data_IF_431775202084
#
_entry.id   IF_431775202084
#
_cell.length_a   1.000
_cell.length_b   1.000
_cell.length_c   1.000
_cell.angle_alpha   90.00
_cell.angle_beta   90.00
_cell.angle_gamma   90.00
#
_symmetry.space_group_name_H-M   'P 1'
#
loop_
_entity.id
_entity.type
_entity.pdbx_description
1 polymer ?
#
# COMPACT_ATOMS: atom_id res chain seq x y z
N UNK A 1 12.25 23.81 0.35
CA UNK A 1 10.88 22.72 -1.34
C UNK A 1 11.79 21.94 -0.84
N UNK A 2 11.12 20.49 -0.34
CA UNK A 2 11.33 19.46 -0.22
C UNK A 2 11.20 18.28 -1.51
N UNK A 3 10.11 18.68 -2.09
CA UNK A 3 10.09 17.88 -3.33
C UNK A 3 10.43 19.08 -4.79
N UNK A 4 11.20 18.72 -5.65
CA UNK A 4 11.66 19.95 -6.31
C UNK A 4 11.10 19.78 -7.90
N UNK A 5 10.69 18.34 -8.01
CA UNK A 5 9.79 18.28 -9.25
C UNK A 5 8.92 16.64 -9.08
N UNK A 6 7.99 16.60 -9.50
CA UNK A 6 6.87 15.51 -10.04
C UNK A 6 6.43 15.49 -11.18
N UNK A 7 6.57 14.10 -11.56
CA UNK A 7 5.77 13.71 -12.48
C UNK A 7 5.85 12.70 -13.43
N UNK A 8 4.47 12.39 -13.69
CA UNK A 8 3.69 10.72 -14.16
C UNK A 8 3.76 11.03 -15.70
N UNK A 9 4.19 10.32 -16.52
CA UNK A 9 4.48 10.01 -17.90
C UNK A 9 4.24 8.70 -18.51
N UNK A 10 3.48 8.98 -19.65
CA UNK A 10 2.74 7.04 -20.47
C UNK A 10 3.41 7.61 -21.89
N UNK A 11 4.21 6.35 -21.92
CA UNK A 11 4.91 6.15 -23.45
C UNK A 11 4.34 4.63 -23.87
N UNK A 12 3.83 4.49 -25.57
CA UNK A 12 3.41 3.68 -26.11
C UNK A 12 5.32 2.70 -26.13
N UNK A 13 5.97 3.60 -26.36
CA UNK A 13 8.08 3.36 -26.55
C UNK A 13 8.86 3.81 -25.69
N UNK A 14 9.24 2.37 -25.21
CA UNK A 14 10.48 2.61 -24.22
C UNK A 14 12.02 3.50 -24.56
N UNK A 15 11.67 4.09 -25.66
CA UNK A 15 12.78 4.61 -26.02
C UNK A 15 12.45 6.02 -26.03
N UNK A 16 11.25 6.43 -25.85
CA UNK A 16 10.39 7.85 -25.63
C UNK A 16 10.72 8.07 -24.20
N UNK A 17 10.25 7.19 -23.73
CA UNK A 17 10.46 7.24 -21.93
C UNK A 17 12.33 7.49 -21.83
N UNK A 18 13.14 6.36 -22.28
CA UNK A 18 14.70 6.51 -22.26
C UNK A 18 14.70 7.92 -22.36
N UNK A 19 14.71 8.67 -23.73
CA UNK A 19 14.92 10.12 -24.29
C UNK A 19 14.79 10.96 -22.86
N UNK A 20 13.24 11.26 -22.47
CA UNK A 20 12.83 11.70 -21.51
C UNK A 20 13.83 11.78 -20.13
N UNK A 21 13.96 10.32 -19.86
CA UNK A 21 14.93 10.39 -18.75
C UNK A 21 16.05 10.42 -19.11
N UNK A 22 17.01 10.70 -20.85
CA UNK A 22 18.20 11.06 -20.37
C UNK A 22 18.26 12.84 -20.07
N UNK A 23 17.26 13.67 -20.41
CA UNK A 23 17.37 14.61 -19.68
C UNK A 23 17.23 15.56 -18.88
N UNK A 24 16.75 14.62 -17.35
CA UNK A 24 16.15 15.10 -16.26
C UNK A 24 17.72 15.49 -14.80
N UNK A 25 18.71 14.25 -15.41
CA UNK A 25 19.90 14.02 -14.63
C UNK A 25 20.92 15.68 -14.51
N UNK A 26 20.61 16.26 -15.37
CA UNK A 26 21.60 17.97 -16.14
C UNK A 26 20.90 18.21 -14.86
N UNK A 27 19.29 18.20 -14.78
CA UNK A 27 18.69 19.38 -13.58
C UNK A 27 18.35 18.64 -12.32
N UNK A 28 18.74 17.58 -12.30
CA UNK A 28 18.31 16.68 -10.76
C UNK A 28 19.03 15.88 -10.27
N UNK A 29 20.32 15.67 -10.95
CA UNK A 29 21.44 14.74 -10.62
C UNK A 29 22.01 14.31 -9.40
N UNK A 30 22.03 15.50 -8.56
CA UNK A 30 22.64 15.44 -7.30
C UNK A 30 22.00 15.48 -5.90
N UNK A 31 20.46 15.12 -6.59
CA UNK A 31 18.93 14.90 -5.62
C UNK A 31 18.55 13.68 -5.43
N UNK A 32 17.74 13.36 -4.57
CA UNK A 32 17.01 11.90 -4.21
C UNK A 32 15.79 11.48 -5.50
N UNK A 33 16.48 10.69 -6.18
CA UNK A 33 14.79 9.98 -6.89
C UNK A 33 14.32 9.00 -6.03
N UNK A 34 12.86 9.11 -6.43
CA UNK A 34 11.55 8.60 -6.48
C UNK A 34 11.20 8.28 -7.34
N UNK A 35 10.83 6.58 -7.19
CA UNK A 35 10.01 6.20 -8.57
C UNK A 35 9.19 5.01 -8.73
N UNK A 36 8.60 5.15 -9.57
CA UNK A 36 7.55 3.63 -9.79
C UNK A 36 7.73 3.62 -11.28
N UNK A 37 7.83 2.09 -12.03
CA UNK A 37 8.12 2.39 -13.02
C UNK A 37 6.92 0.82 -13.61
N UNK A 38 6.03 1.11 -14.29
CA UNK A 38 5.15 0.02 -14.86
C UNK A 38 5.12 -0.48 -16.55
N UNK A 39 5.96 -1.58 -17.03
CA UNK A 39 6.15 -1.71 -18.45
C UNK A 39 5.44 -3.25 -18.40
N UNK A 40 4.50 -2.93 -18.90
CA UNK A 40 3.18 -4.49 -19.01
C UNK A 40 4.12 -4.82 -20.53
N UNK A 41 4.70 -4.38 -21.46
CA UNK A 41 5.04 -5.17 -23.04
C UNK A 41 6.43 -4.96 -22.60
N UNK A 42 7.56 -4.11 -22.24
CA UNK A 42 8.53 -4.43 -22.18
C UNK A 42 9.36 -6.07 -22.71
N UNK A 43 10.27 -6.54 -23.18
CA UNK A 43 11.52 -7.21 -23.11
C UNK A 43 12.12 -6.86 -21.63
N UNK A 44 13.05 -8.13 -21.48
CA UNK A 44 13.34 -8.13 -20.22
C UNK A 44 14.76 -7.24 -20.51
N UNK A 45 15.34 -6.89 -21.46
CA UNK A 45 16.08 -6.42 -22.04
C UNK A 45 15.94 -4.50 -21.83
N UNK A 46 14.34 -4.48 -22.40
CA UNK A 46 14.01 -3.10 -22.32
C UNK A 46 13.65 -3.12 -20.75
N UNK A 47 13.57 -3.29 -20.24
CA UNK A 47 12.91 -3.51 -18.83
C UNK A 47 14.39 -2.73 -18.14
N UNK A 48 15.31 -4.38 -18.34
CA UNK A 48 16.65 -3.96 -17.74
C UNK A 48 17.18 -2.48 -18.13
N UNK A 49 16.92 -2.16 -19.46
CA UNK A 49 17.60 -0.57 -19.88
C UNK A 49 17.17 0.47 -19.45
N UNK A 50 15.45 0.43 -19.05
CA UNK A 50 15.01 1.46 -18.58
C UNK A 50 15.36 1.37 -16.81
N UNK A 51 15.17 0.15 -16.56
CA UNK A 51 15.64 0.44 -14.40
C UNK A 51 17.02 0.73 -14.61
N UNK A 52 17.99 0.32 -15.44
CA UNK A 52 19.41 0.65 -15.27
C UNK A 52 19.59 2.10 -15.68
N UNK A 53 18.95 2.67 -16.31
CA UNK A 53 18.51 4.35 -16.59
C UNK A 53 18.14 5.41 -14.94
N UNK A 54 17.12 4.48 -14.64
CA UNK A 54 16.82 5.10 -13.47
C UNK A 54 17.23 5.04 -12.28
N UNK A 55 18.37 3.42 -11.93
CA UNK A 55 18.63 3.44 -10.22
C UNK A 55 20.56 4.37 -10.87
N UNK A 56 20.82 4.66 -12.10
CA UNK A 56 21.97 5.52 -12.73
C UNK A 56 21.52 7.12 -12.63
N UNK A 57 20.84 7.73 -12.94
CA UNK A 57 19.72 9.03 -13.05
C UNK A 57 20.65 9.94 -11.39
N UNK A 58 20.75 9.08 -10.24
CA UNK A 58 20.67 9.94 -9.09
C UNK A 58 21.74 8.80 -8.46
N UNK A 59 22.76 9.77 -7.42
CA UNK A 59 23.55 8.44 -6.86
C UNK A 59 22.70 7.59 -5.49
N UNK A 60 21.64 8.31 -4.84
CA UNK A 60 20.15 8.20 -4.64
C UNK A 60 19.45 8.18 -5.19
N UNK A 61 18.86 6.87 -4.79
CA UNK A 61 17.61 6.02 -5.48
C UNK A 61 16.37 5.74 -5.08
N UNK A 62 15.57 5.58 -4.52
CA UNK A 62 14.80 4.73 -4.42
C UNK A 62 13.64 4.43 -5.39
N UNK A 63 12.83 2.96 -5.83
CA UNK A 63 11.54 3.35 -6.21
C UNK A 63 11.19 1.45 -6.18
N UNK A 64 10.40 1.14 -6.98
CA UNK A 64 9.85 -0.09 -7.20
C UNK A 64 9.12 -0.36 -8.70
N UNK A 65 9.23 -1.38 -9.41
CA UNK A 65 8.00 -1.83 -10.24
C UNK A 65 6.50 -1.81 -9.96
N UNK A 66 5.77 -1.14 -10.62
CA UNK A 66 4.39 -1.30 -10.49
C UNK A 66 3.47 -1.75 -11.63
N UNK A 67 2.27 -2.18 -11.01
CA UNK A 67 1.49 -3.05 -12.30
C UNK A 67 0.56 -1.40 -13.22
N UNK A 68 0.38 -2.15 -14.20
CA UNK A 68 0.30 -1.54 -15.62
C UNK A 68 -1.40 -0.34 -15.08
N UNK A 69 -1.22 1.10 -15.22
CA UNK A 69 -2.37 1.38 -15.25
C UNK A 69 -3.56 1.22 -15.79
N UNK A 70 -3.27 1.11 -17.42
CA UNK A 70 -4.53 0.41 -18.32
C UNK A 70 -4.32 -0.55 -18.85
N UNK A 71 -5.19 -1.22 -18.93
CA UNK A 71 -5.38 -2.93 -19.21
C UNK A 71 -5.34 -2.71 -20.79
N UNK A 72 -5.98 -2.00 -21.69
CA UNK A 72 -5.69 -1.92 -23.28
C UNK A 72 -5.74 0.10 -23.55
N UNK A 73 -4.96 0.60 -24.39
CA UNK A 73 -3.46 -0.22 -24.73
C UNK A 73 -2.60 -0.58 -23.11
N UNK A 74 -1.82 -1.39 -23.30
CA UNK A 74 -0.54 -1.32 -22.55
C UNK A 74 0.37 -0.26 -22.82
N UNK A 75 0.74 0.75 -21.96
CA UNK A 75 1.35 1.44 -21.98
C UNK A 75 2.72 1.52 -20.37
N UNK A 76 3.73 2.27 -21.27
CA UNK A 76 4.81 1.93 -20.26
C UNK A 76 5.13 3.55 -19.43
N UNK A 77 4.57 3.12 -18.00
CA UNK A 77 4.01 4.80 -17.51
C UNK A 77 5.69 3.96 -16.42
N UNK A 78 5.27 5.64 -16.05
CA UNK A 78 6.81 5.76 -15.15
C UNK A 78 6.26 7.08 -14.49
N UNK A 79 6.25 7.18 -13.13
CA UNK A 79 6.14 7.84 -11.76
C UNK A 79 7.38 8.30 -11.18
N UNK A 80 7.93 9.62 -11.30
CA UNK A 80 8.68 9.91 -10.71
C UNK A 80 8.71 11.62 -9.85
N UNK A 81 9.37 11.54 -8.27
CA UNK A 81 9.62 12.58 -8.24
C UNK A 81 10.92 12.82 -7.58
N UNK A 82 11.54 13.90 -7.44
CA UNK A 82 13.02 14.34 -7.31
C UNK A 82 12.68 15.32 -5.95
N UNK A 83 13.19 14.88 -4.60
CA UNK A 83 13.56 14.93 -2.91
C UNK A 83 14.99 15.91 -3.31
N UNK A 84 14.52 16.76 -2.81
CA UNK A 84 16.33 17.92 -1.63
C UNK A 84 16.70 16.78 -0.99
N UNK A 85 18.29 16.88 -1.18
CA UNK A 85 19.36 15.81 -0.74
C UNK A 85 19.15 16.66 0.89
N UNK A 86 19.62 18.08 0.73
CA UNK A 86 19.75 18.53 1.92
C UNK A 86 18.25 18.41 2.92
N UNK A 87 17.55 18.11 2.73
CA UNK A 87 16.19 18.47 3.44
C UNK A 87 15.34 16.74 2.85
N UNK A 88 15.55 15.43 2.88
CA UNK A 88 15.09 14.47 2.44
C UNK A 88 16.13 13.45 3.12
N UNK A 89 15.96 11.95 3.89
CA UNK A 89 16.76 10.85 3.83
C UNK A 89 16.00 9.88 3.33
N UNK A 90 16.83 8.91 2.40
CA UNK A 90 16.03 7.84 2.18
C UNK A 90 16.53 6.57 3.38
N UNK A 91 15.50 5.37 3.29
CA UNK A 91 16.10 4.42 4.02
C UNK A 91 15.21 2.97 3.43
N UNK A 92 15.51 1.99 3.76
CA UNK A 92 15.73 1.03 3.99
C UNK A 92 14.95 0.16 5.37
N UNK A 93 13.70 -0.77 5.14
CA UNK A 93 12.78 -0.82 5.87
C UNK A 93 12.76 -2.67 5.80
N UNK A 94 13.70 -3.41 6.80
CA UNK A 94 13.23 -4.93 6.73
C UNK A 94 12.55 -5.61 8.19
N UNK A 95 12.00 -4.22 8.98
CA UNK A 95 11.13 -4.42 9.84
C UNK A 95 9.85 -5.37 9.67
N UNK A 96 9.69 -6.94 10.49
CA UNK A 96 9.11 -7.67 9.53
C UNK A 96 7.41 -7.37 9.78
N UNK A 97 6.49 -7.51 8.69
CA UNK A 97 5.00 -7.26 8.78
C UNK A 97 4.74 -8.43 9.21
N UNK A 98 3.07 -8.54 8.87
CA UNK A 98 2.53 -9.54 9.33
C UNK A 98 2.63 -10.72 8.49
N UNK A 99 3.27 -11.89 9.04
CA UNK A 99 3.36 -13.07 8.46
C UNK A 99 1.84 -13.70 8.14
N UNK A 100 1.80 -13.86 6.62
CA UNK A 100 0.73 -14.71 5.73
C UNK A 100 0.44 -15.84 6.19
N UNK A 101 -1.23 -15.82 6.60
CA UNK A 101 -1.26 -16.70 7.06
C UNK A 101 -1.66 -17.97 6.28
N UNK A 102 -0.65 -19.06 6.97
CA UNK A 102 -0.49 -20.42 5.97
C UNK A 102 -1.60 -21.20 6.23
N UNK A 103 -2.76 -21.41 5.61
CA UNK A 103 -3.92 -22.17 5.51
C UNK A 103 -3.03 -23.28 4.59
N UNK A 104 -3.44 -24.53 4.88
CA UNK A 104 -3.31 -25.63 4.40
C UNK A 104 -2.09 -26.00 3.38
N UNK A 105 -0.76 -25.84 4.00
CA UNK A 105 0.45 -26.81 3.44
C UNK A 105 1.70 -26.47 4.64
N UNK A 106 1.24 -27.49 5.50
CA UNK A 106 2.06 -27.45 6.88
C UNK A 106 3.69 -27.76 6.46
N UNK A 107 3.96 -28.38 5.54
CA UNK A 107 4.96 -29.18 4.88
C UNK A 107 5.33 -28.71 3.95
N UNK A 108 5.06 -27.78 2.89
CA UNK A 108 5.85 -27.35 1.78
C UNK A 108 6.75 -25.98 2.08
N UNK A 109 7.46 -25.58 1.99
CA UNK A 109 8.73 -24.54 1.74
C UNK A 109 8.93 -24.34 3.57
N UNK A 110 9.84 -25.76 3.86
CA UNK A 110 10.99 -24.95 4.92
C UNK A 110 12.58 -24.75 4.01
N UNK A 111 12.93 -23.99 4.06
CA UNK A 111 14.12 -23.28 3.18
C UNK A 111 15.29 -24.39 4.68
N UNK A 112 16.08 -25.73 4.80
CA UNK A 112 17.12 -25.96 5.43
C UNK A 112 18.16 -25.16 6.08
N UNK A 113 17.82 -24.88 7.13
CA UNK A 113 18.97 -23.97 7.55
C UNK A 113 18.36 -22.57 8.47
N UNK A 114 16.86 -22.25 8.58
CA UNK A 114 16.53 -21.63 9.38
C UNK A 114 16.21 -22.32 10.58
N UNK A 115 16.97 -21.80 12.23
CA UNK A 115 16.50 -22.07 13.32
C UNK A 115 15.75 -21.20 13.55
N UNK A 116 14.53 -21.83 13.62
CA UNK A 116 13.04 -20.56 13.94
C UNK A 116 12.68 -21.51 14.88
N UNK A 117 12.15 -21.12 16.29
CA UNK A 117 11.20 -21.91 17.40
C UNK A 117 10.41 -22.22 17.04
N UNK A 118 10.13 -23.86 17.37
CA UNK A 118 9.25 -24.41 17.36
C UNK A 118 8.00 -23.56 17.90
N UNK A 119 6.65 -24.90 17.40
CA UNK A 119 5.33 -23.35 17.18
C UNK A 119 5.01 -23.93 18.47
N UNK A 120 4.38 -22.82 18.99
CA UNK A 120 4.11 -22.94 20.43
C UNK A 120 5.13 -22.19 21.61
N UNK A 121 6.45 -21.73 21.31
CA UNK A 121 7.58 -21.71 22.26
C UNK A 121 8.01 -20.27 22.00
N UNK A 122 6.70 -18.98 21.79
CA UNK A 122 6.55 -17.71 22.76
C UNK A 122 5.67 -18.01 23.80
N UNK A 123 5.86 -18.65 25.23
CA UNK A 123 5.39 -18.41 26.12
C UNK A 123 5.66 -17.11 26.81
N UNK A 124 4.85 -16.03 26.19
CA UNK A 124 4.86 -14.17 26.81
C UNK A 124 4.17 -15.43 28.05
N UNK A 125 4.48 -15.31 29.67
CA UNK A 125 3.82 -15.82 30.80
C UNK A 125 2.41 -15.21 30.46
N UNK A 126 1.54 -16.59 29.87
CA UNK A 126 0.05 -16.36 30.16
C UNK A 126 -0.59 -15.82 31.52
N UNK A 127 -0.94 -14.71 31.75
CA UNK A 127 -1.74 -14.50 32.95
C UNK A 127 -3.33 -14.65 32.37
N UNK A 128 -4.12 -14.98 33.55
CA UNK A 128 -5.39 -15.54 32.85
C UNK A 128 -6.26 -14.27 32.24
N UNK A 129 -6.02 -12.87 32.23
CA UNK A 129 -6.56 -12.19 31.40
C UNK A 129 -5.71 -11.63 30.25
N UNK A 130 -5.99 -12.08 29.01
CA UNK A 130 -5.05 -11.91 27.78
C UNK A 130 -6.28 -11.28 26.41
N UNK A 131 -5.87 -9.45 26.96
CA UNK A 131 -6.44 -9.07 25.53
C UNK A 131 -6.22 -9.62 24.10
N UNK A 132 -7.01 -10.25 23.43
CA UNK A 132 -6.36 -10.94 22.12
C UNK A 132 -6.07 -9.86 21.27
N UNK A 133 -7.01 -8.53 21.45
CA UNK A 133 -6.90 -7.67 20.70
C UNK A 133 -5.09 -7.02 20.98
N UNK A 134 -4.74 -6.85 21.84
CA UNK A 134 -3.81 -6.27 22.45
C UNK A 134 -2.47 -7.27 21.88
N UNK A 135 -2.63 -8.44 21.88
CA UNK A 135 -1.62 -9.19 21.33
C UNK A 135 -1.47 -9.39 20.00
N UNK A 136 -2.24 -9.43 19.30
CA UNK A 136 -2.46 -9.31 18.18
C UNK A 136 -1.93 -7.73 17.29
N UNK A 137 -1.82 -6.64 18.17
CA UNK A 137 -1.57 -5.42 18.26
C UNK A 137 0.12 -5.24 18.40
N UNK A 138 0.04 -6.34 19.51
CA UNK A 138 1.68 -6.56 20.14
C UNK A 138 2.83 -7.40 19.28
N UNK A 139 2.20 -8.06 18.07
CA UNK A 139 3.15 -8.72 16.86
C UNK A 139 3.86 -8.32 16.20
N UNK A 140 3.48 -6.89 15.73
CA UNK A 140 4.15 -5.62 14.84
C UNK A 140 4.91 -5.43 15.79
N UNK A 141 6.29 -5.55 15.64
CA UNK A 141 7.57 -4.63 15.81
C UNK A 141 7.71 -3.64 17.52
N UNK A 142 9.24 -3.59 17.76
CA UNK A 142 9.60 -2.92 17.97
C UNK A 142 9.67 -1.00 17.78
N UNK A 143 9.40 0.22 18.18
CA UNK A 143 9.64 1.19 17.59
C UNK A 143 10.52 2.00 17.10
N UNK A 144 11.64 0.73 16.63
CA UNK A 144 12.65 0.78 16.08
C UNK A 144 12.63 1.49 14.83
N UNK A 145 12.88 2.38 14.56
CA UNK A 145 12.86 3.24 13.15
C UNK A 145 14.21 2.63 12.22
N UNK A 146 14.08 2.72 10.69
CA UNK A 146 14.65 2.10 9.76
C UNK A 146 16.04 2.54 9.97
N UNK A 147 17.30 2.41 9.81
CA UNK A 147 18.74 2.50 10.17
C UNK A 147 19.05 4.08 9.31
N UNK A 148 17.84 3.84 8.01
CA UNK A 148 18.13 5.85 7.33
C UNK A 148 17.49 6.54 7.80
N UNK A 149 16.51 6.63 9.11
CA UNK A 149 15.78 7.43 9.60
C UNK A 149 16.08 7.46 10.92
N UNK A 150 17.52 6.54 11.73
CA UNK A 150 17.65 6.80 12.94
C UNK A 150 18.76 8.28 13.37
N UNK A 151 19.08 8.55 12.45
CA UNK A 151 19.79 10.08 12.67
C UNK A 151 18.97 11.37 12.52
N UNK A 152 17.70 10.87 12.33
CA UNK A 152 16.71 11.77 12.31
C UNK A 152 16.08 12.21 13.66
N UNK A 153 15.79 13.43 13.57
CA UNK A 153 15.20 14.03 15.12
C UNK A 153 13.35 13.50 14.84
N UNK A 154 12.72 12.73 15.09
CA UNK A 154 11.35 12.71 15.33
C UNK A 154 10.58 14.01 14.86
N UNK A 155 10.90 14.90 15.64
CA UNK A 155 10.24 16.01 15.56
C UNK A 155 10.49 16.76 14.09
N UNK A 156 11.24 17.03 13.81
CA UNK A 156 11.82 17.09 12.54
C UNK A 156 11.39 16.52 11.56
N UNK A 157 10.89 14.94 11.16
CA UNK A 157 10.59 14.81 10.25
C UNK A 157 9.61 14.85 9.84
N UNK A 158 8.82 15.83 8.70
CA UNK A 158 7.31 16.64 8.42
C UNK A 158 6.52 15.25 7.51
N UNK A 159 7.41 14.40 6.83
CA UNK A 159 6.39 13.57 5.70
C UNK A 159 7.68 12.23 5.60
N UNK A 160 7.14 11.02 4.98
CA UNK A 160 7.16 9.79 4.92
C UNK A 160 6.46 9.57 3.93
N UNK A 161 7.69 9.23 2.57
CA UNK A 161 7.07 8.55 1.23
C UNK A 161 7.31 7.22 0.94
N UNK A 162 6.63 5.61 0.94
CA UNK A 162 7.58 4.41 0.68
C UNK A 162 6.86 3.39 0.50
N UNK A 163 7.23 2.70 -0.01
CA UNK A 163 6.95 1.63 -1.20
C UNK A 163 7.08 0.34 -0.43
N UNK A 164 6.13 -0.93 -0.31
CA UNK A 164 6.32 -1.90 0.52
C UNK A 164 6.30 -2.70 0.00
N UNK A 165 6.24 -4.28 0.35
CA UNK A 165 5.87 -5.40 0.01
C UNK A 165 4.83 -5.74 0.39
N UNK A 166 3.81 -6.95 0.88
CA UNK A 166 2.59 -7.36 0.90
C UNK A 166 2.54 -7.16 2.46
N UNK A 167 3.65 -6.65 3.18
CA UNK A 167 3.90 -6.82 4.32
C UNK A 167 4.17 -5.43 5.22
N UNK A 168 3.26 -4.01 4.91
CA UNK A 168 4.01 -2.81 5.52
C UNK A 168 3.82 -3.22 7.30
N UNK A 169 2.88 -3.49 7.76
CA UNK A 169 2.68 -3.61 9.13
C UNK A 169 3.52 -3.09 9.92
N UNK A 170 5.14 -3.86 9.97
CA UNK A 170 6.03 -3.45 10.55
C UNK A 170 6.49 -2.09 10.51
N UNK A 171 6.86 -1.83 9.82
CA UNK A 171 7.14 -0.25 9.23
C UNK A 171 6.26 0.68 9.64
N UNK A 172 4.75 0.38 9.30
CA UNK A 172 3.96 1.35 9.63
C UNK A 172 3.68 1.68 10.98
N UNK A 173 3.98 0.77 11.73
CA UNK A 173 3.77 0.51 13.18
C UNK A 173 5.07 1.56 13.67
N UNK A 174 6.18 1.22 13.45
CA UNK A 174 7.60 1.55 13.23
C UNK A 174 7.66 3.36 13.46
N UNK A 175 6.71 3.76 12.13
CA UNK A 175 6.61 5.21 11.89
C UNK A 175 6.12 5.97 13.05
N UNK A 176 4.92 5.53 13.62
CA UNK A 176 4.25 6.10 15.04
C UNK A 176 5.29 6.97 15.80
N UNK A 177 6.87 6.12 15.84
CA UNK A 177 8.03 6.79 16.57
C UNK A 177 8.08 8.58 15.65
N UNK A 178 7.24 8.74 14.59
CA UNK A 178 7.11 10.07 13.97
C UNK A 178 5.76 10.48 14.33
N UNK A 179 5.46 11.13 15.28
CA UNK A 179 3.96 11.81 15.23
C UNK A 179 3.57 12.82 14.69
N UNK A 180 4.02 13.60 14.05
CA UNK A 180 4.26 14.89 13.47
C UNK A 180 4.10 14.77 12.14
N UNK A 181 4.97 13.42 11.53
CA UNK A 181 5.01 13.39 9.96
C UNK A 181 3.84 12.83 9.45
N UNK A 182 3.17 13.53 7.81
CA UNK A 182 2.68 12.63 7.09
C UNK A 182 3.26 11.63 6.41
N UNK A 183 2.13 10.57 6.26
CA UNK A 183 2.67 9.44 5.99
C UNK A 183 2.13 8.76 4.85
N UNK A 184 2.91 8.35 3.57
CA UNK A 184 2.52 7.86 2.23
C UNK A 184 2.72 6.36 2.40
N UNK A 185 1.99 5.39 2.36
CA UNK A 185 2.49 3.88 1.80
C UNK A 185 1.88 3.53 0.64
N UNK A 186 2.87 2.85 -0.45
CA UNK A 186 2.31 2.01 -1.35
C UNK A 186 2.68 1.08 -1.28
N UNK A 187 1.71 -0.18 -1.47
CA UNK A 187 2.24 -1.70 -1.79
C UNK A 187 2.59 -2.00 -3.03
N UNK A 188 3.83 -1.88 -3.24
CA UNK A 188 4.36 -2.42 -4.36
C UNK A 188 3.99 -3.28 -5.59
N UNK A 189 3.67 -4.05 -6.79
CA UNK A 189 3.08 -5.01 -7.44
C UNK A 189 3.69 -6.32 -7.18
N UNK A 190 3.07 -7.36 -7.62
CA UNK A 190 3.66 -8.51 -7.72
C UNK A 190 4.66 -8.81 -8.67
N UNK A 191 5.66 -9.41 -8.45
CA UNK A 191 6.71 -9.51 -9.65
C UNK A 191 6.74 -10.50 -10.24
N UNK A 192 6.57 -11.83 -9.60
CA UNK A 192 6.77 -13.32 -9.63
C UNK A 192 7.39 -13.79 -11.19
N UNK A 193 6.47 -12.94 -12.50
CA UNK A 193 6.27 -12.88 -13.62
C UNK A 193 7.30 -12.58 -14.30
N UNK A 194 7.92 -11.45 -13.92
CA UNK A 194 8.13 -10.50 -14.77
C UNK A 194 9.95 -10.13 -14.31
N UNK A 195 9.95 -10.59 -13.02
CA UNK A 195 11.77 -10.63 -12.47
C UNK A 195 11.78 -11.91 -11.82
N UNK A 196 11.21 -12.74 -11.34
CA UNK A 196 11.34 -13.64 -10.68
C UNK A 196 11.29 -13.94 -8.98
N UNK A 197 10.52 -12.17 -8.94
CA UNK A 197 10.64 -12.14 -7.20
C UNK A 197 9.49 -11.61 -7.07
N UNK A 198 8.85 -11.87 -5.85
CA UNK A 198 8.09 -11.43 -5.85
C UNK A 198 7.27 -10.23 -5.47
N UNK A 199 8.22 -9.36 -5.51
CA UNK A 199 8.29 -7.71 -5.62
C UNK A 199 9.72 -7.83 -6.08
N UNK A 200 9.73 -6.03 -6.75
CA UNK A 200 11.39 -5.44 -7.11
C UNK A 200 11.24 -4.10 -6.43
N UNK A 201 11.43 -3.97 -5.60
CA UNK A 201 12.07 -3.03 -4.77
C UNK A 201 13.99 -2.24 -5.24
N UNK A 202 13.75 -1.09 -5.14
CA UNK A 202 15.00 -0.27 -5.79
C UNK A 202 15.35 0.81 -4.06
N UNK A 203 16.96 0.27 -3.91
CA UNK A 203 17.44 1.48 -3.11
C UNK A 203 18.88 1.54 -3.43
N UNK A 204 19.32 2.69 -3.72
CA UNK A 204 20.63 2.70 -3.99
C UNK A 204 21.10 2.37 -5.19
N UNK A 205 20.61 1.65 -6.58
CA UNK A 205 21.09 1.00 -6.96
C UNK A 205 20.79 -0.80 -6.65
N UNK A 206 20.53 -1.18 -5.96
CA UNK A 206 20.19 -2.37 -5.48
C UNK A 206 18.60 -3.09 -5.56
N UNK A 207 18.85 -3.99 -5.80
CA UNK A 207 17.30 -5.03 -5.82
C UNK A 207 17.17 -5.62 -4.57
N UNK A 208 15.67 -5.12 -4.50
CA UNK A 208 15.17 -5.95 -2.92
C UNK A 208 13.73 -6.79 -3.09
N UNK A 209 13.95 -8.08 -3.01
CA UNK A 209 12.23 -8.99 -2.99
C UNK A 209 11.35 -8.66 -1.99
N UNK A 210 11.59 -7.72 -0.71
CA UNK A 210 10.59 -7.63 0.54
C UNK A 210 11.53 -6.80 1.08
N UNK A 211 10.68 -6.47 2.24
CA UNK A 211 10.39 -4.63 2.89
C UNK A 211 10.11 -4.01 2.56
N UNK A 212 10.65 -2.53 2.44
CA UNK A 212 10.20 -1.61 2.40
C UNK A 212 11.24 -0.52 2.06
N UNK A 213 11.26 0.24 0.91
CA UNK A 213 12.19 1.70 0.83
C UNK A 213 11.18 2.95 0.55
N UNK A 214 12.04 3.79 0.97
CA UNK A 214 11.26 4.95 0.99
C UNK A 214 11.89 6.16 1.08
N UNK A 215 11.51 7.19 1.23
CA UNK A 215 12.13 8.62 1.97
C UNK A 215 11.56 9.11 2.70
N UNK A 216 12.34 9.71 3.22
CA UNK A 216 11.81 10.74 4.93
C UNK A 216 11.68 12.35 4.75
N UNK A 217 10.75 13.08 5.04
CA UNK A 217 11.19 14.91 4.60
C UNK A 217 11.57 15.57 5.76
N UNK A 218 12.37 16.55 6.00
CA UNK A 218 13.08 17.22 6.98
C UNK A 218 12.12 18.83 7.35
N UNK A 219 11.95 19.42 6.26
CA UNK A 219 11.66 20.50 5.88
C UNK A 219 10.03 20.60 5.62
N UNK A 220 9.89 21.87 6.94
CA UNK A 220 8.42 22.51 6.96
C UNK A 220 7.70 22.47 5.49
N UNK A 221 6.30 22.04 4.86
CA UNK A 221 5.52 22.56 3.50
C UNK A 221 4.77 21.92 2.88
N UNK A 222 4.83 20.30 3.74
CA UNK A 222 4.01 19.19 3.02
C UNK A 222 2.37 19.26 3.71
N UNK A 223 1.13 19.72 3.34
CA UNK A 223 0.01 19.68 3.17
C UNK A 223 -0.33 18.53 2.69
N UNK A 224 -1.17 16.94 3.38
CA UNK A 224 -1.76 16.20 2.46
C UNK A 224 -2.63 16.46 2.43
N UNK A 225 -3.53 15.79 1.13
CA UNK A 225 -4.91 15.47 1.21
C UNK A 225 -5.24 14.39 0.80
N UNK A 226 -5.96 13.60 1.08
CA UNK A 226 -6.73 12.20 0.40
C UNK A 226 -7.97 12.59 -0.81
N UNK A 227 -8.13 12.44 -1.45
CA UNK A 227 -9.44 12.40 -1.89
C UNK A 227 -9.46 11.06 -2.53
N UNK A 228 -10.92 10.63 -2.54
CA UNK A 228 -11.22 9.26 -3.19
C UNK A 228 -12.06 9.45 -4.43
N UNK A 229 -11.16 9.81 -5.91
CA UNK A 229 -12.03 9.95 -6.85
C UNK A 229 -13.00 8.87 -7.51
N UNK A 230 -13.84 8.98 -8.37
CA UNK A 230 -14.33 8.26 -8.48
C UNK A 230 -15.04 6.97 -8.07
N UNK A 231 -15.02 7.26 -6.35
CA UNK A 231 -16.09 6.46 -5.50
C UNK A 231 -17.12 6.92 -5.61
N UNK A 232 -18.28 6.34 -5.67
CA UNK A 232 -20.18 6.95 -5.46
C UNK A 232 -20.47 5.61 -4.29
N UNK A 233 -20.83 6.11 -3.86
CA UNK A 233 -21.48 5.53 -2.22
C UNK A 233 -22.69 4.51 -2.97
N UNK A 234 -23.31 3.74 -2.40
CA UNK A 234 -24.39 3.17 -3.24
C UNK A 234 -25.73 2.62 -1.16
N UNK A 235 -24.87 3.06 -0.32
CA UNK A 235 -25.78 3.15 0.47
C UNK A 235 -25.61 4.42 1.29
N UNK A 236 -26.58 5.01 2.32
CA UNK A 236 -26.72 6.35 2.93
C UNK A 236 -25.28 5.50 4.30
N UNK A 237 -25.03 6.55 5.53
CA UNK A 237 -24.72 6.25 6.45
C UNK A 237 -24.99 5.34 7.16
N UNK A 238 -24.31 3.97 7.40
CA UNK A 238 -24.29 3.30 8.54
C UNK A 238 -23.81 3.09 9.87
N UNK A 239 -23.89 2.37 10.57
CA UNK A 239 -23.24 2.46 11.95
C UNK A 239 -22.51 0.76 12.07
N UNK A 240 -21.74 1.01 12.13
CA UNK A 240 -21.06 -0.66 12.77
C UNK A 240 -21.84 -0.74 14.27
N UNK A 241 -22.28 -1.74 14.24
CA UNK A 241 -22.45 -2.48 15.86
C UNK A 241 -22.45 -3.45 15.94
N UNK A 242 -21.66 -4.21 15.10
CA UNK A 242 -20.60 -5.52 15.32
C UNK A 242 -19.70 -5.73 14.23
N UNK A 243 -18.11 -6.26 14.98
CA UNK A 243 -17.05 -6.35 14.75
C UNK A 243 -16.08 -7.39 15.49
N UNK A 244 -15.73 -7.99 14.36
CA UNK A 244 -14.55 -9.41 15.29
C UNK A 244 -13.54 -9.19 14.23
N UNK A 245 -12.52 -9.17 14.81
CA UNK A 245 -11.42 -9.07 13.57
C UNK A 245 -11.05 -8.47 12.60
N UNK A 246 -10.96 -8.85 10.80
CA UNK A 246 -11.34 -8.34 10.20
C UNK A 246 -12.72 -8.28 9.70
N UNK A 247 -13.53 -8.69 10.42
CA UNK A 247 -14.96 -9.20 10.13
C UNK A 247 -15.99 -7.67 10.40
N UNK A 248 -16.74 -7.29 9.44
CA UNK A 248 -17.86 -6.79 9.53
C UNK A 248 -19.41 -7.65 10.23
N UNK A 249 -19.47 -7.70 11.19
CA UNK A 249 -20.80 -8.94 11.62
C UNK A 249 -22.14 -7.71 11.36
N UNK A 250 -22.17 -6.58 11.87
CA UNK A 250 -23.59 -6.12 11.86
C UNK A 250 -23.53 -4.45 11.36
N UNK A 251 -23.96 -4.12 10.92
CA UNK A 251 -24.24 -2.74 10.36
C UNK A 251 -26.12 -2.21 10.85
N UNK A 252 -25.79 -1.21 11.49
CA UNK A 252 -27.14 -0.47 12.30
C UNK A 252 -28.07 -1.59 12.80
N UNK A 253 -27.42 -2.32 13.85
CA UNK A 253 -28.33 -4.02 13.89
C UNK A 253 -28.73 -4.78 12.98
N UNK A 254 -28.27 -5.13 11.77
CA UNK A 254 -28.85 -5.91 10.66
C UNK A 254 -27.59 -6.35 9.84
N UNK A 255 -27.85 -7.11 9.22
CA UNK A 255 -26.94 -7.97 8.02
C UNK A 255 -26.07 -7.70 7.14
N UNK A 256 -24.73 -7.00 7.30
CA UNK A 256 -24.11 -6.17 6.24
C UNK A 256 -24.28 -7.32 5.04
N UNK A 257 -24.22 -8.29 4.51
CA UNK A 257 -24.00 -8.66 3.19
C UNK A 257 -25.37 -8.66 2.44
N UNK A 258 -26.03 -8.68 2.98
CA UNK A 258 -28.02 -8.45 3.06
C UNK A 258 -28.14 -7.27 2.55
N UNK A 259 -27.84 -6.01 3.15
CA UNK A 259 -27.75 -4.86 3.19
C UNK A 259 -26.95 -4.46 1.82
N UNK A 260 -25.34 -5.35 1.42
CA UNK A 260 -24.46 -4.80 0.67
C UNK A 260 -25.15 -5.38 -1.15
N UNK A 261 -26.09 -6.65 -0.83
CA UNK A 261 -26.75 -7.48 -1.87
C UNK A 261 -27.78 -6.25 -2.58
N UNK A 262 -28.96 -6.00 -1.44
CA UNK A 262 -29.70 -5.08 -1.61
C UNK A 262 -29.72 -3.44 -2.28
N UNK A 263 -28.76 -2.74 -1.89
CA UNK A 263 -27.77 -1.57 -2.33
C UNK A 263 -27.20 -1.96 -3.77
N UNK A 264 -26.50 -2.97 -3.75
CA UNK A 264 -25.90 -3.13 -5.59
C UNK A 264 -27.51 -3.51 -6.50
N UNK A 265 -28.34 -3.73 -6.03
CA UNK A 265 -30.18 -4.54 -6.86
C UNK A 265 -30.36 -2.96 -6.68
N UNK A 266 -30.77 -1.89 -5.71
CA UNK A 266 -30.80 -0.44 -5.97
C UNK A 266 -29.94 0.30 -6.82
N UNK A 267 -29.01 0.38 -6.97
CA UNK A 267 -28.45 1.52 -7.70
C UNK A 267 -27.86 0.76 -9.42
N UNK A 268 -28.91 -0.32 -9.48
CA UNK A 268 -28.73 -0.38 -10.82
C UNK A 268 -27.96 -0.69 -11.93
N UNK A 269 -26.87 -1.18 -10.95
CA UNK A 269 -25.77 -2.34 -11.33
C UNK A 269 -26.39 -3.72 -11.63
N UNK A 270 -27.29 -3.90 -11.56
CA UNK A 270 -28.57 -5.33 -11.47
C UNK A 270 -28.52 -6.18 -12.70
N UNK A 271 -28.12 -5.36 -14.12
CA UNK A 271 -28.51 -6.43 -15.32
C UNK A 271 -26.79 -6.88 -15.60
N UNK A 272 -27.15 -8.14 -14.83
CA UNK A 272 -25.88 -8.86 -14.03
C UNK A 272 -24.88 -8.66 -12.81
N UNK A 273 -24.95 -9.14 -11.76
CA UNK A 273 -24.00 -9.25 -10.86
C UNK A 273 -22.96 -8.84 -11.53
N UNK A 274 -22.24 -7.50 -12.32
CA UNK A 274 -20.71 -7.70 -12.96
C UNK A 274 -19.81 -8.29 -12.00
N UNK A 275 -19.53 -9.74 -12.34
CA UNK A 275 -18.52 -9.90 -11.32
C UNK A 275 -16.99 -9.27 -11.68
N UNK A 276 -17.29 -8.41 -11.89
CA UNK A 276 -15.69 -7.66 -12.10
C UNK A 276 -15.71 -6.47 -11.50
N UNK A 277 -17.13 -6.25 -10.46
CA UNK A 277 -16.83 -4.57 -9.72
C UNK A 277 -16.13 -4.97 -8.64
N UNK A 278 -15.41 -4.17 -7.81
CA UNK A 278 -14.83 -3.68 -6.92
C UNK A 278 -15.68 -2.69 -5.71
N UNK A 279 -15.89 -3.63 -4.43
CA UNK A 279 -17.17 -3.01 -4.16
C UNK A 279 -15.69 -2.41 -2.50
N UNK A 280 -16.20 -1.15 -2.07
CA UNK A 280 -15.49 -1.26 -1.16
C UNK A 280 -16.34 -0.55 0.33
N UNK A 281 -15.83 -0.67 1.81
CA UNK A 281 -16.24 -0.45 3.10
C UNK A 281 -15.83 1.20 3.10
N UNK A 282 -16.19 2.56 2.93
CA UNK A 282 -15.71 3.94 3.63
C UNK A 282 -16.06 4.10 4.74
N UNK A 283 -15.22 4.55 5.65
CA UNK A 283 -15.37 4.98 7.28
C UNK A 283 -15.34 6.55 7.16
N UNK A 284 -16.11 7.50 7.88
CA UNK A 284 -16.67 8.48 8.01
C UNK A 284 -15.63 9.21 9.09
N UNK A 285 -15.49 10.57 8.64
CA UNK A 285 -14.96 11.27 9.82
C UNK A 285 -15.64 12.74 9.27
N UNK A 286 -16.23 13.42 10.34
CA UNK A 286 -16.90 14.61 10.15
C UNK A 286 -17.47 15.02 8.73
N UNK A 287 -18.23 13.70 8.57
CA UNK A 287 -19.60 13.32 7.63
C UNK A 287 -18.94 13.04 5.79
N UNK A 288 -17.30 13.46 6.10
CA UNK A 288 -16.46 13.02 4.84
C UNK A 288 -15.90 11.72 4.97
N UNK A 289 -15.68 11.59 3.57
CA UNK A 289 -14.71 9.65 3.40
C UNK A 289 -13.06 9.58 3.69
N UNK A 290 -12.83 9.44 4.73
CA UNK A 290 -11.62 9.61 5.20
C UNK A 290 -10.57 8.09 4.96
N UNK A 291 -11.11 7.36 5.31
CA UNK A 291 -10.66 5.82 4.59
C UNK A 291 -11.48 4.78 4.10
N UNK A 292 -10.55 4.14 3.20
CA UNK A 292 -11.15 3.01 2.21
C UNK A 292 -10.91 1.58 2.25
N UNK A 293 -11.62 0.44 3.09
CA UNK A 293 -10.94 -0.83 2.83
C UNK A 293 -11.85 -1.48 1.36
N UNK A 294 -11.18 -2.22 1.35
CA UNK A 294 -11.64 -3.65 -0.27
C UNK A 294 -12.56 -4.28 0.80
N UNK A 295 -13.62 -4.52 -0.01
CA UNK A 295 -14.14 -5.90 0.53
C UNK A 295 -13.98 -7.16 0.27
N UNK A 296 -13.83 -8.06 0.67
CA UNK A 296 -12.61 -9.20 0.30
C UNK A 296 -13.81 -10.11 -0.16
N UNK A 297 -14.95 -9.99 0.64
CA UNK A 297 -15.65 -11.51 0.88
C UNK A 297 -17.26 -11.58 1.99
N UNK A 298 -18.29 -11.81 1.17
CA UNK A 298 -19.31 -11.63 2.00
C UNK A 298 -20.28 -12.86 2.28
N UNK A 299 -20.60 -13.69 2.85
CA UNK A 299 -21.69 -14.59 2.73
C UNK A 299 -23.26 -13.95 3.21
N UNK A 300 -23.70 -14.45 2.72
CA UNK A 300 -25.41 -13.60 2.73
C UNK A 300 -26.32 -14.68 3.77
N UNK A 301 -25.61 -15.77 3.99
CA UNK A 301 -26.18 -16.85 4.59
C UNK A 301 -25.68 -16.47 6.20
N UNK A 302 -24.02 -16.17 6.58
CA UNK A 302 -24.07 -16.41 7.91
C UNK A 302 -23.75 -14.54 8.07
N UNK A 303 -24.26 -14.02 6.87
CA UNK A 303 -24.17 -12.31 7.55
C UNK A 303 -22.95 -11.66 7.74
N UNK A 304 -22.13 -12.19 7.52
CA UNK A 304 -21.06 -10.99 7.93
C UNK A 304 -19.69 -11.06 6.35
N UNK A 305 -19.31 -10.09 6.73
CA UNK A 305 -18.40 -9.18 5.37
C UNK A 305 -16.99 -8.63 6.17
N UNK A 306 -15.91 -9.71 5.24
CA UNK A 306 -14.45 -9.55 5.54
C UNK A 306 -13.66 -8.28 4.67
N UNK A 307 -13.60 -7.41 5.54
CA UNK A 307 -12.47 -6.48 4.93
C UNK A 307 -10.88 -6.55 4.42
N UNK A 308 -10.23 -6.30 3.55
CA UNK A 308 -8.91 -6.21 3.29
C UNK A 308 -8.11 -5.39 4.07
N UNK A 309 -7.84 -5.77 5.31
CA UNK A 309 -7.36 -5.46 6.83
C UNK A 309 -7.31 -6.14 7.86
N UNK A 310 -6.27 -5.92 8.93
CA UNK A 310 -6.23 -6.58 9.98
C UNK A 310 -7.60 -6.73 11.01
N UNK A 311 -7.69 -5.06 11.43
CA UNK A 311 -8.72 -5.38 12.12
C UNK A 311 -10.06 -4.18 11.58
N UNK A 312 -11.48 -4.49 11.25
CA UNK A 312 -12.64 -3.81 10.91
C UNK A 312 -12.25 -2.27 12.07
N UNK A 313 -12.98 -1.58 11.48
CA UNK A 313 -13.50 -0.40 11.84
C UNK A 313 -14.12 -0.71 13.08
N UNK A 314 -14.14 -0.03 14.43
CA UNK A 314 -14.45 -0.57 15.82
C UNK A 314 -15.96 0.15 15.74
N UNK A 315 -16.53 -0.56 16.36
CA UNK A 315 -18.43 -0.48 16.80
C UNK A 315 -18.47 1.49 17.35
N UNK A 316 -19.46 1.41 16.52
CA UNK A 316 -19.71 2.80 16.40
C UNK A 316 -19.17 4.09 15.68
N UNK A 317 -18.32 3.12 14.47
CA UNK A 317 -18.12 3.95 13.46
C UNK A 317 -19.03 3.86 12.43
N UNK A 318 -19.16 5.06 11.72
CA UNK A 318 -20.09 5.79 10.48
C UNK A 318 -19.46 5.26 9.49
N UNK A 319 -19.74 4.23 8.61
CA UNK A 319 -19.71 3.94 7.10
C UNK A 319 -20.70 4.25 6.34
N UNK A 320 -20.10 4.11 5.00
CA UNK A 320 -20.71 4.04 3.47
C UNK A 320 -20.14 2.55 2.71
N UNK A 321 -21.01 1.77 2.12
CA UNK A 321 -20.51 0.74 1.08
C UNK A 321 -20.92 2.05 0.29
N UNK A 322 -19.32 1.61 -0.43
CA UNK A 322 -18.74 2.29 -1.79
C UNK A 322 -18.30 1.54 -3.32
N UNK A 323 -18.95 2.32 -4.63
CA UNK A 323 -18.18 1.25 -5.59
C UNK A 323 -17.44 2.22 -6.36
N UNK A 324 -16.22 1.56 -6.93
CA UNK A 324 -15.50 2.47 -7.93
C UNK A 324 -16.39 2.37 -9.66
N UNK A 325 -16.38 3.32 -9.31
CA UNK A 325 -17.41 4.18 -11.06
C UNK A 325 -16.07 4.72 -11.53
N UNK A 326 -15.53 4.11 -12.89
CA UNK A 326 -14.66 4.71 -14.23
C UNK A 326 -15.18 5.90 -14.70
N UNK A 327 -14.85 6.57 -15.19
CA UNK A 327 -15.33 7.67 -15.78
C UNK A 327 -15.73 7.22 -17.22
N UNK A 328 -16.72 7.67 -17.35
CA UNK A 328 -17.57 7.30 -18.92
C UNK A 328 -16.18 7.91 -19.47
N UNK A 329 -15.81 6.58 -20.86
CA UNK A 329 -15.17 6.74 -21.82
C UNK A 329 -15.30 8.56 -22.42
N UNK A 330 -14.02 9.54 -22.32
CA UNK A 330 -14.64 10.68 -23.25
C UNK A 330 -14.75 10.39 -24.63
N UNK A 331 -16.10 10.39 -24.96
CA UNK A 331 -16.79 10.24 -26.36
C UNK A 331 -15.74 11.29 -27.84
#
# INVERSE_FOLDING_TARGET
MTVIHTSTSFFSKSEHLSRYLSRLPKAYGENILFFALAASKSSESELSALVSKLTSFAPLNVGCLSASVSSKPTLICCSLAVFDKSASAIFRSTIPGRAEPQVGRWHAFRKKGQTIPPPGTFSVGLKENIDWEDVWKRDVGSNDLPEGLNDLRPESVTGVTYFSDSSPEGLSNALNALPGADKLGLIASSTPFLTGRPFTLFHNGQIHSGGAVGVATTKSGTASSVEFNGLRAITPALTITGSDGNLVQELDGANPSGLLLNAIRKSGAGEGLAQNDEYFMGVLKDDELWQVYRIMSGDPSRGTMSLESGVAPPVGTSVKVILLTLPPPER
#
